data_IF_005301547170
#
_entry.id   IF_005301547170
#
_cell.length_a   1.000
_cell.length_b   1.000
_cell.length_c   1.000
_cell.angle_alpha   90.00
_cell.angle_beta   90.00
_cell.angle_gamma   90.00
#
_symmetry.space_group_name_H-M   'P 1'
#
loop_
_entity.id
_entity.type
_entity.pdbx_description
1 polymer ?
#
# COMPACT_ATOMS: atom_id res chain seq x y z
N UNK A 1 11.02 2.37 -4.97
CA UNK A 1 9.78 1.47 -4.03
C UNK A 1 10.20 1.18 -2.73
N UNK A 2 8.95 1.59 -1.90
CA UNK A 2 9.71 1.16 -0.91
C UNK A 2 8.85 -0.12 -0.72
N UNK A 3 9.52 -0.78 0.59
CA UNK A 3 9.68 -2.61 0.47
C UNK A 3 9.86 -3.10 1.95
N UNK A 4 8.71 -3.60 2.39
CA UNK A 4 8.94 -4.60 3.92
C UNK A 4 9.12 -5.82 3.43
N UNK A 5 10.38 -6.56 3.90
CA UNK A 5 10.27 -7.91 4.42
C UNK A 5 9.40 -8.34 5.24
N UNK A 6 8.88 -9.07 5.65
CA UNK A 6 8.37 -10.04 6.11
C UNK A 6 8.59 -11.27 6.74
N UNK A 7 8.79 -11.90 7.53
CA UNK A 7 9.05 -13.18 8.37
C UNK A 7 7.42 -14.05 8.28
N UNK A 8 7.33 -15.39 7.55
CA UNK A 8 5.96 -15.98 8.13
C UNK A 8 6.08 -17.53 7.56
N UNK A 9 5.67 -17.87 9.06
CA UNK A 9 5.92 -19.52 9.06
C UNK A 9 7.78 -19.48 8.44
N UNK A 10 7.82 -20.36 7.66
CA UNK A 10 8.76 -20.82 6.97
C UNK A 10 9.76 -20.25 5.88
N UNK A 11 9.06 -19.00 5.54
CA UNK A 11 9.16 -17.99 4.43
C UNK A 11 9.03 -16.45 4.71
N UNK A 12 9.85 -16.03 3.94
CA UNK A 12 10.17 -14.39 4.10
C UNK A 12 8.88 -14.07 2.95
N UNK A 13 8.64 -13.14 2.76
CA UNK A 13 7.96 -12.48 1.90
C UNK A 13 8.00 -10.85 1.95
N UNK A 14 7.97 -10.31 0.37
CA UNK A 14 8.61 -9.12 0.42
C UNK A 14 7.73 -8.36 0.28
N UNK A 15 7.01 -7.11 0.68
CA UNK A 15 5.37 -6.76 0.33
C UNK A 15 5.94 -5.16 -0.49
N UNK A 16 5.77 -5.06 -1.34
CA UNK A 16 5.88 -3.79 -2.06
C UNK A 16 5.08 -2.66 -1.89
N UNK A 17 5.22 -1.43 -1.03
CA UNK A 17 4.11 -0.59 -0.98
C UNK A 17 4.38 0.73 -1.43
N UNK A 18 3.34 1.91 -0.89
CA UNK A 18 3.69 3.32 -1.47
C UNK A 18 2.95 4.21 -0.04
N UNK A 19 4.00 5.22 0.41
CA UNK A 19 3.39 5.97 1.25
C UNK A 19 2.77 7.21 0.49
N UNK A 20 1.72 7.74 0.90
CA UNK A 20 1.36 8.69 -0.03
C UNK A 20 1.29 10.01 0.56
N UNK A 21 1.49 10.44 2.03
CA UNK A 21 1.31 11.67 2.84
C UNK A 21 1.89 11.43 4.19
N UNK A 22 3.52 11.45 4.24
CA UNK A 22 3.99 11.06 5.28
C UNK A 22 3.63 12.81 6.52
N UNK A 23 2.96 13.44 6.04
CA UNK A 23 2.18 14.67 6.77
C UNK A 23 0.46 14.68 7.19
N UNK A 24 0.34 13.01 6.72
CA UNK A 24 -1.26 13.88 7.11
C UNK A 24 -1.33 12.67 8.15
N UNK A 25 -2.49 13.47 8.78
CA UNK A 25 -2.95 13.18 10.25
C UNK A 25 -3.40 11.94 10.01
N UNK A 26 -4.27 11.25 9.06
CA UNK A 26 -5.03 9.76 9.17
C UNK A 26 -4.00 8.98 8.78
N UNK A 27 -4.28 7.54 8.88
CA UNK A 27 -3.50 6.49 8.25
C UNK A 27 -4.39 6.05 7.36
N UNK A 28 -4.18 5.33 6.39
CA UNK A 28 -4.84 4.37 5.86
C UNK A 28 -4.02 2.83 5.21
N UNK A 29 -4.62 1.61 5.44
CA UNK A 29 -3.73 0.46 4.66
C UNK A 29 -4.92 0.34 3.64
N UNK A 30 -3.97 0.27 2.07
CA UNK A 30 -5.26 -0.24 1.18
C UNK A 30 -4.34 -2.07 0.42
N UNK A 31 -5.69 -2.68 0.80
CA UNK A 31 -5.19 -3.97 0.35
C UNK A 31 -5.72 -4.31 -1.04
N UNK A 32 -5.35 -5.09 -2.12
CA UNK A 32 -6.11 -4.75 -3.18
C UNK A 32 -6.59 -6.56 -3.36
N UNK A 33 -7.25 -6.90 -4.09
CA UNK A 33 -7.88 -8.42 -4.41
C UNK A 33 -7.18 -8.84 -5.43
N UNK A 34 -7.69 -10.27 -5.28
CA UNK A 34 -6.86 -11.23 -6.80
C UNK A 34 -6.62 -10.46 -8.14
N UNK A 35 -5.40 -10.66 -8.52
CA UNK A 35 -5.47 -9.96 -10.04
C UNK A 35 -5.60 -8.61 -10.30
N UNK A 36 -5.46 -7.85 -9.06
CA UNK A 36 -5.00 -6.12 -9.21
C UNK A 36 -3.43 -6.22 -8.90
N UNK A 37 -3.77 -4.64 -8.36
CA UNK A 37 -2.33 -4.31 -8.02
C UNK A 37 -2.21 -3.25 -7.52
N UNK A 38 -1.40 -2.53 -6.37
CA UNK A 38 -0.93 -1.36 -5.88
C UNK A 38 -1.43 0.04 -6.91
N UNK A 39 -0.85 -0.27 -7.80
CA UNK A 39 -0.72 0.78 -9.18
C UNK A 39 -2.19 1.01 -10.07
N UNK A 40 -3.02 -0.34 -10.03
CA UNK A 40 -4.30 -0.33 -10.83
C UNK A 40 -5.46 0.53 -9.51
N UNK A 41 -4.91 0.08 -8.06
CA UNK A 41 -5.54 0.53 -7.40
C UNK A 41 -5.62 2.34 -7.05
N UNK A 42 -3.55 2.82 -7.58
CA UNK A 42 -3.88 4.34 -7.09
C UNK A 42 -4.62 4.55 -8.78
N UNK A 43 -4.30 4.08 -9.72
CA UNK A 43 -5.28 4.77 -11.02
C UNK A 43 -6.42 4.91 -10.65
N UNK A 44 -7.23 4.09 -10.18
CA UNK A 44 -8.55 4.65 -9.85
C UNK A 44 -9.21 5.49 -8.76
N UNK A 45 -8.40 4.96 -7.80
CA UNK A 45 -8.80 5.54 -6.52
C UNK A 45 -7.94 6.80 -5.37
N UNK A 46 -6.56 7.09 -6.03
CA UNK A 46 -5.63 8.05 -5.40
C UNK A 46 -6.23 9.23 -5.21
N UNK A 47 -7.66 9.98 -5.99
CA UNK A 47 -8.07 11.13 -6.09
C UNK A 47 -9.02 11.18 -4.69
N UNK A 48 -9.41 9.62 -4.15
CA UNK A 48 -10.45 9.47 -2.88
C UNK A 48 -9.67 9.80 -1.66
N UNK A 49 -7.94 9.83 -1.40
CA UNK A 49 -7.94 9.56 -0.42
C UNK A 49 -7.35 10.45 0.22
N UNK A 50 -7.11 11.80 -0.50
CA UNK A 50 -5.77 12.84 -0.34
C UNK A 50 -5.25 12.99 0.76
N UNK A 51 -6.40 12.57 2.05
CA UNK A 51 -6.53 13.22 3.37
C UNK A 51 -5.76 12.30 4.24
N UNK A 52 -5.27 11.22 3.59
CA UNK A 52 -4.36 9.87 4.17
C UNK A 52 -3.31 9.69 4.08
N UNK A 53 -2.22 9.30 5.05
CA UNK A 53 -1.47 7.86 4.75
C UNK A 53 -1.51 7.25 4.12
#
# INVERSE_FOLDING_TARGET
>A
MAKRSIAYLDSVFDISYTFIDHHSPLNALFLHGWGSSKEIMQQAFQGCFLNYN
#
